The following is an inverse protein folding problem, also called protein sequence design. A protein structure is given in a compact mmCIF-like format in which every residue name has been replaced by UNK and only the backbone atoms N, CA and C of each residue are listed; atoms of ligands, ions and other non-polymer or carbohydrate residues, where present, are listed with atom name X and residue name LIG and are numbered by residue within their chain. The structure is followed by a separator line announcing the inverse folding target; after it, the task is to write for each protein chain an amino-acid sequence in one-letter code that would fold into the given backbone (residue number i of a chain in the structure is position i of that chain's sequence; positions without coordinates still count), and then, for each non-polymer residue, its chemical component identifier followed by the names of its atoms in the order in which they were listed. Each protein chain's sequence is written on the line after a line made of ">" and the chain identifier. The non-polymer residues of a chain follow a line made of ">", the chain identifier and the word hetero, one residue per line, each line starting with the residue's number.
data_IF_281705491430
#
_entry.id   IF_281705491430
#
_cell.length_a   1.000
_cell.length_b   1.000
_cell.length_c   1.000
_cell.angle_alpha   90.00
_cell.angle_beta   90.00
_cell.angle_gamma   90.00
#
_symmetry.space_group_name_H-M   'P 1'
#
loop_
_entity.id
_entity.type
_entity.pdbx_description
1 polymer ?
#
# COMPACT_ATOMS: atom_id res chain seq x y z
N UNK A 1 -14.92 -10.85 -11.73
CA UNK A 1 -13.64 -11.06 -11.13
C UNK A 1 -12.69 -11.77 -11.91
N UNK A 2 -11.83 -11.24 -11.92
CA UNK A 2 -10.33 -12.05 -12.37
C UNK A 2 -9.53 -12.76 -11.28
N UNK A 3 -9.33 -13.69 -10.75
CA UNK A 3 -8.02 -14.09 -9.86
C UNK A 3 -6.94 -13.65 -9.40
N UNK A 4 -6.08 -12.89 -10.12
CA UNK A 4 -5.33 -12.04 -10.03
C UNK A 4 -5.91 -10.75 -9.37
N UNK A 5 -6.56 -10.33 -9.27
CA UNK A 5 -7.53 -8.71 -8.97
C UNK A 5 -7.51 -9.05 -7.04
N UNK A 6 -7.61 -10.46 -6.83
CA UNK A 6 -7.90 -10.75 -5.31
C UNK A 6 -5.97 -11.06 -4.95
N UNK A 7 -5.09 -11.19 -6.02
CA UNK A 7 -3.32 -11.38 -5.24
C UNK A 7 -3.04 -9.84 -4.94
N UNK A 8 -3.85 -8.68 -5.49
CA UNK A 8 -3.20 -7.07 -4.94
C UNK A 8 -2.47 -7.36 -3.88
N UNK A 9 -3.49 -7.70 -2.89
CA UNK A 9 -3.27 -7.64 -1.41
C UNK A 9 -1.82 -7.92 -1.09
N UNK A 10 -1.65 -9.78 -1.36
CA UNK A 10 -0.32 -10.11 -1.70
C UNK A 10 0.32 -10.22 -1.84
N UNK A 11 0.19 -9.40 -3.19
CA UNK A 11 1.34 -8.30 -3.88
C UNK A 11 1.99 -7.47 -3.00
N UNK A 12 1.23 -6.29 -2.57
CA UNK A 12 1.91 -5.30 -1.68
C UNK A 12 2.09 -5.46 -0.54
N UNK A 13 1.69 -6.98 0.30
CA UNK A 13 2.01 -7.35 1.51
C UNK A 13 3.33 -7.86 1.40
N UNK A 14 3.85 -8.30 -0.30
CA UNK A 14 5.11 -9.13 -0.64
C UNK A 14 4.90 -10.60 -0.37
N UNK A 15 3.82 -11.34 0.00
CA UNK A 15 3.73 -12.44 0.27
C UNK A 15 3.65 -13.48 -0.82
N UNK A 16 3.55 -12.99 -1.99
CA UNK A 16 3.94 -14.08 -3.75
C UNK A 16 4.98 -14.28 -3.63
N UNK A 17 5.30 -15.32 -4.17
CA UNK A 17 6.49 -15.68 -5.18
C UNK A 17 7.39 -14.92 -6.00
N UNK A 18 8.02 -14.48 -6.50
CA UNK A 18 8.91 -13.76 -7.19
C UNK A 18 8.73 -14.21 -8.63
N UNK A 19 8.10 -15.23 -8.77
CA UNK A 19 7.13 -15.82 -10.08
C UNK A 19 5.68 -15.31 -10.15
N UNK A 20 5.19 -15.02 -9.21
CA UNK A 20 3.98 -14.95 -9.22
C UNK A 20 3.52 -13.15 -9.07
N UNK A 21 4.86 -12.90 -8.66
CA UNK A 21 4.95 -11.14 -8.10
C UNK A 21 5.21 -10.58 -10.08
N UNK A 22 5.81 -11.23 -10.79
CA UNK A 22 6.16 -11.11 -12.46
C UNK A 22 4.99 -11.00 -13.08
N UNK A 23 4.53 -12.21 -12.78
CA UNK A 23 3.02 -12.43 -13.51
C UNK A 23 2.29 -11.67 -13.31
N UNK A 24 2.08 -10.99 -12.14
CA UNK A 24 0.87 -9.96 -11.51
C UNK A 24 1.54 -8.40 -11.66
N UNK A 25 2.68 -8.49 -11.82
CA UNK A 25 2.98 -7.24 -12.63
C UNK A 25 2.65 -6.66 -14.28
N UNK A 26 3.00 -7.70 -14.81
CA UNK A 26 1.94 -7.87 -16.29
C UNK A 26 0.66 -7.56 -15.81
N UNK A 27 -0.37 -8.37 -15.21
CA UNK A 27 -1.38 -7.76 -15.21
C UNK A 27 -1.81 -6.45 -14.22
N UNK A 28 -1.10 -6.13 -13.80
CA UNK A 28 -1.40 -4.87 -13.15
C UNK A 28 -1.46 -3.75 -13.89
N UNK A 29 -0.35 -3.95 -14.94
CA UNK A 29 0.15 -2.71 -16.02
C UNK A 29 -0.91 -2.69 -17.24
N UNK A 30 -1.61 -3.77 -17.35
CA UNK A 30 -2.92 -3.99 -18.14
C UNK A 30 -4.11 -3.93 -17.80
N UNK A 31 -4.45 -3.94 -16.11
CA UNK A 31 -6.14 -3.54 -15.56
C UNK A 31 -5.77 -2.79 -14.92
N UNK A 32 -6.85 -1.71 -15.39
CA UNK A 32 -6.99 -0.77 -14.79
C UNK A 32 -7.63 -0.26 -13.04
N UNK A 33 -8.62 -1.57 -12.86
CA UNK A 33 -8.93 -2.17 -11.40
C UNK A 33 -8.16 -2.33 -10.78
N UNK A 34 -6.66 -3.40 -10.93
CA UNK A 34 -5.83 -3.69 -9.89
C UNK A 34 -4.73 -2.59 -10.06
N UNK A 35 -5.00 -0.91 -10.66
CA UNK A 35 -4.30 0.06 -10.66
C UNK A 35 -4.76 0.92 -9.89
N UNK A 36 -6.26 1.49 -9.96
CA UNK A 36 -6.82 1.97 -9.09
C UNK A 36 -6.81 1.29 -7.68
N UNK A 37 -6.80 0.17 -7.47
CA UNK A 37 -7.09 -0.83 -5.87
C UNK A 37 -5.24 -0.67 -5.54
N UNK A 38 -4.12 -0.26 -6.24
CA UNK A 38 -2.88 -0.16 -5.65
C UNK A 38 -2.91 1.36 -5.44
N UNK A 39 -3.44 2.08 -6.39
CA UNK A 39 -3.41 3.81 -5.54
C UNK A 39 -3.87 3.78 -4.10
N UNK A 40 -5.15 3.06 -4.68
CA UNK A 40 -5.87 3.82 -2.80
C UNK A 40 -5.08 3.06 -1.81
N UNK A 41 -4.41 1.62 -1.86
CA UNK A 41 -3.82 1.10 -0.72
C UNK A 41 -2.81 2.26 -0.45
N UNK A 42 -1.73 2.56 -1.19
CA UNK A 42 -0.95 3.64 -1.25
C UNK A 42 -1.58 4.90 -0.54
N UNK A 43 -2.14 5.64 -0.70
CA UNK A 43 -2.84 6.76 -0.44
C UNK A 43 -3.38 6.42 1.24
N UNK A 44 -3.92 5.47 1.18
CA UNK A 44 -4.72 5.52 2.83
C UNK A 44 -2.80 4.89 3.56
N UNK A 45 -1.60 4.44 3.48
CA UNK A 45 -1.20 4.41 3.79
C UNK A 45 0.17 5.34 4.23
N UNK A 46 0.13 6.59 2.98
CA UNK A 46 0.17 7.86 3.25
C UNK A 46 -0.54 8.55 4.09
N UNK A 47 -1.69 8.34 4.58
CA UNK A 47 -2.72 9.22 5.21
C UNK A 47 -2.41 8.56 6.32
N UNK A 48 -1.66 7.36 6.96
CA UNK A 48 -1.97 6.79 7.87
C UNK A 48 -0.46 7.35 8.68
N UNK A 49 0.58 7.45 7.71
CA UNK A 49 1.89 7.83 7.84
C UNK A 49 1.64 9.39 8.24
N UNK A 50 1.06 10.31 7.31
CA UNK A 50 1.09 11.68 7.69
C UNK A 50 0.80 11.92 9.52
N UNK A 51 -0.63 11.31 9.58
CA UNK A 51 -1.11 11.01 10.77
C UNK A 51 -0.65 10.87 11.87
N UNK A 52 0.12 9.97 11.69
CA UNK A 52 1.60 9.79 12.88
C UNK A 52 2.50 10.64 13.12
N UNK A 53 2.99 11.19 11.77
CA UNK A 53 4.13 12.54 12.04
C UNK A 53 3.46 13.50 12.37
N UNK A 54 2.22 13.80 12.30
CA UNK A 54 1.28 14.86 12.61
C UNK A 54 1.24 14.63 14.61
N UNK A 55 1.15 13.64 14.62
CA UNK A 55 0.97 13.10 16.31
C UNK A 55 2.08 13.13 16.87
N UNK A 56 2.95 12.32 16.30
CA UNK A 56 4.46 12.87 17.00
C UNK A 56 5.21 13.68 16.85
N UNK A 57 4.69 14.88 16.27
CA UNK A 57 4.77 16.58 15.97
C UNK A 57 4.47 16.60 17.85
N UNK A 58 3.02 16.66 16.92
CA UNK A 58 2.42 17.02 19.03
C UNK A 58 2.67 16.54 19.84
N UNK A 59 2.74 15.25 20.12
CA UNK A 59 2.98 14.65 21.10
C UNK A 59 4.72 14.55 21.67
N UNK A 60 5.68 15.73 21.29
CA UNK A 60 6.75 15.77 21.40
C UNK A 60 6.26 16.39 23.11
N UNK A 61 6.52 16.29 24.06
CA UNK A 61 6.46 16.22 25.64
C UNK A 61 7.27 17.62 25.74
N UNK A 62 6.51 18.68 25.93
CA UNK A 62 7.12 20.36 26.08
C UNK A 62 8.29 19.71 27.54
N UNK A 63 9.33 19.08 26.79
CA UNK A 63 10.58 18.75 27.92
C UNK A 63 11.48 20.01 28.76
N UNK A 64 10.40 20.84 29.32
CA UNK A 64 11.50 21.37 30.56
C UNK A 64 12.11 22.39 30.26
N UNK A 65 11.96 23.77 31.07
CA UNK A 65 13.23 23.50 32.20
C UNK A 65 11.67 24.05 34.27
#
# INVERSE_FOLDING_TARGET
>A
MNPMCEQLAAFVDGELTSEQAQAFSVHLADCAECQAGLEDQVQASLAVQAAGDAHAAHQRPQATP
#
